data_IF_598093587349
#
_entry.id   IF_598093587349
#
_cell.length_a   1.000
_cell.length_b   1.000
_cell.length_c   1.000
_cell.angle_alpha   90.00
_cell.angle_beta   90.00
_cell.angle_gamma   90.00
#
_symmetry.space_group_name_H-M   'P 1'
#
loop_
_entity.id
_entity.type
_entity.pdbx_description
1 polymer ?
#
# COMPACT_ATOMS: atom_id res chain seq x y z
N UNK A 1 -18.82 -14.82 -8.03
CA UNK A 1 -18.77 -13.95 -7.38
C UNK A 1 -18.44 -14.10 -6.00
N UNK A 2 -17.37 -13.01 -5.27
CA UNK A 2 -17.04 -13.41 -4.11
C UNK A 2 -17.96 -12.47 -2.97
N UNK A 3 -17.85 -13.24 -1.96
CA UNK A 3 -18.88 -12.88 -1.03
C UNK A 3 -18.39 -11.51 -0.68
N UNK A 4 -18.66 -10.55 0.67
CA UNK A 4 -18.18 -9.33 1.00
C UNK A 4 -17.21 -9.46 1.80
N UNK A 5 -16.18 -8.84 1.77
CA UNK A 5 -14.45 -8.42 2.49
C UNK A 5 -14.71 -8.09 3.76
N UNK A 6 -14.36 -8.22 4.88
CA UNK A 6 -14.31 -7.91 5.97
C UNK A 6 -12.59 -7.07 6.55
N UNK A 7 -12.20 -5.89 5.98
CA UNK A 7 -10.95 -5.72 5.75
C UNK A 7 -10.27 -5.47 7.11
N UNK A 8 -10.70 -5.95 8.69
CA UNK A 8 -10.33 -5.94 9.85
C UNK A 8 -9.72 -7.39 9.57
N UNK A 9 -10.48 -8.55 8.95
CA UNK A 9 -10.26 -9.57 9.44
C UNK A 9 -8.80 -9.84 8.59
N UNK A 10 -9.39 -9.19 7.36
CA UNK A 10 -8.15 -9.76 6.23
C UNK A 10 -6.35 -8.90 6.69
N UNK A 11 -6.85 -7.97 7.36
CA UNK A 11 -5.60 -7.48 8.19
C UNK A 11 -4.59 -8.19 9.27
N UNK A 12 -5.69 -8.90 10.01
CA UNK A 12 -5.49 -9.94 10.95
C UNK A 12 -4.60 -10.99 10.42
N UNK A 13 -4.86 -11.31 9.25
CA UNK A 13 -4.10 -12.83 8.88
C UNK A 13 -2.86 -12.50 8.34
N UNK A 14 -2.62 -11.04 8.24
CA UNK A 14 -0.91 -10.00 8.01
C UNK A 14 0.11 -10.61 8.96
N UNK A 15 1.07 -11.06 8.82
CA UNK A 15 2.10 -11.42 9.52
C UNK A 15 3.04 -10.87 10.57
N UNK A 16 3.19 -9.77 9.29
CA UNK A 16 4.38 -9.21 9.10
C UNK A 16 3.77 -7.56 8.23
N UNK A 17 4.62 -6.63 8.66
CA UNK A 17 4.64 -5.32 7.97
C UNK A 17 5.08 -5.33 6.08
N UNK A 18 4.61 -4.41 5.65
CA UNK A 18 5.04 -4.22 4.10
C UNK A 18 5.39 -5.86 3.49
N UNK A 19 3.93 -6.56 3.66
CA UNK A 19 3.83 -7.53 3.12
C UNK A 19 2.27 -7.51 2.63
N UNK A 20 1.80 -7.05 1.59
CA UNK A 20 0.57 -7.00 1.27
C UNK A 20 -0.21 -7.88 0.43
N UNK A 21 -1.63 -7.91 1.41
CA UNK A 21 -2.29 -9.13 0.48
C UNK A 21 -3.36 -8.53 0.00
N UNK A 22 -3.97 -9.27 -1.31
CA UNK A 22 -4.54 -9.32 -2.22
C UNK A 22 -5.96 -9.76 -1.31
N UNK A 23 -6.95 -8.21 -1.03
CA UNK A 23 -8.32 -9.21 -0.98
C UNK A 23 -9.82 -9.46 -2.11
N UNK A 24 -9.45 -8.46 -3.03
CA UNK A 24 -10.32 -8.42 -3.93
C UNK A 24 -9.60 -7.72 -5.08
N UNK A 25 -10.77 -7.68 -6.05
CA UNK A 25 -10.64 -7.04 -7.85
C UNK A 25 -11.35 -6.21 -8.26
N UNK A 26 -10.87 -5.16 -8.71
CA UNK A 26 -11.71 -4.10 -9.67
C UNK A 26 -11.09 -4.00 -10.40
N UNK A 27 -12.35 -4.63 -11.82
CA UNK A 27 -11.37 -5.17 -13.01
C UNK A 27 -10.12 -5.01 -13.83
N UNK A 28 -9.07 -4.65 -13.21
CA UNK A 28 -7.73 -5.15 -13.80
C UNK A 28 -6.67 -4.53 -12.73
N UNK A 29 -6.86 -4.29 -11.44
CA UNK A 29 -7.04 -3.53 -10.24
C UNK A 29 -6.98 -4.48 -9.06
N UNK A 30 -5.95 -4.61 -8.28
CA UNK A 30 -5.78 -5.53 -7.30
C UNK A 30 -6.18 -4.49 -5.71
N UNK A 31 -7.73 -4.97 -5.06
CA UNK A 31 -7.16 -4.46 -3.65
C UNK A 31 -6.84 -5.10 -2.76
N UNK A 32 -5.71 -4.20 -1.86
CA UNK A 32 -4.86 -4.87 -1.09
C UNK A 32 -4.89 -4.40 0.54
N UNK A 33 -4.58 -5.15 1.14
CA UNK A 33 -4.06 -4.43 2.27
C UNK A 33 -3.06 -4.81 3.08
N UNK A 34 -2.54 -3.95 4.01
CA UNK A 34 -0.61 -3.80 3.97
C UNK A 34 -1.16 -3.11 5.40
N UNK A 35 0.11 -4.20 6.33
CA UNK A 35 0.34 -3.41 7.57
C UNK A 35 1.82 -2.34 7.22
N UNK A 36 1.86 -1.36 8.10
CA UNK A 36 2.79 -0.46 7.65
C UNK A 36 3.74 -0.06 8.80
N UNK A 37 5.01 -0.35 9.28
CA UNK A 37 5.06 -0.30 10.39
C UNK A 37 7.40 0.18 10.40
N UNK A 38 7.87 1.15 10.50
CA UNK A 38 8.54 2.21 10.17
C UNK A 38 8.85 2.61 8.85
N UNK A 39 9.77 2.26 8.49
CA UNK A 39 10.18 3.43 7.10
C UNK A 39 10.54 2.18 5.86
N UNK A 40 9.80 2.24 5.01
CA UNK A 40 9.83 1.33 3.64
C UNK A 40 10.69 1.20 3.13
N UNK A 41 10.51 1.87 1.67
CA UNK A 41 11.71 2.41 0.62
C UNK A 41 11.36 3.22 -0.05
N UNK A 42 12.58 3.93 -0.79
CA UNK A 42 12.11 5.27 -1.70
C UNK A 42 11.70 4.68 -3.03
N UNK A 43 10.81 4.81 -3.43
CA UNK A 43 10.30 4.29 -4.95
C UNK A 43 9.96 5.04 -5.99
N UNK A 44 9.20 4.68 -6.95
CA UNK A 44 8.56 5.77 -7.52
C UNK A 44 7.59 4.07 -8.69
N UNK A 45 6.39 4.59 -9.24
CA UNK A 45 5.85 3.67 -9.92
C UNK A 45 5.30 4.40 -11.41
N UNK A 46 6.49 4.04 -12.61
CA UNK A 46 6.55 4.90 -13.91
C UNK A 46 5.05 5.02 -14.37
N UNK A 47 4.17 3.78 -14.38
CA UNK A 47 2.89 3.21 -15.02
C UNK A 47 1.81 3.31 -14.59
N UNK A 48 1.77 4.10 -13.23
CA UNK A 48 0.60 4.30 -12.36
C UNK A 48 0.65 4.93 -11.40
N UNK A 49 -0.28 6.21 -11.27
CA UNK A 49 -0.38 6.39 -9.70
C UNK A 49 -0.58 5.64 -8.83
N UNK A 50 -0.04 5.91 -7.52
CA UNK A 50 -0.04 4.92 -6.06
C UNK A 50 -1.09 5.61 -5.03
N UNK A 51 -2.16 4.67 -4.44
CA UNK A 51 -3.62 5.21 -3.90
C UNK A 51 -2.88 4.52 -2.48
N UNK A 52 -3.39 5.30 -1.46
CA UNK A 52 -2.94 4.81 -0.33
C UNK A 52 -4.46 5.48 0.51
N UNK A 53 -5.19 4.82 0.98
CA UNK A 53 -6.62 5.10 2.34
C UNK A 53 -5.98 4.03 3.75
N UNK A 54 -5.43 5.14 4.91
CA UNK A 54 -5.63 5.00 6.17
C UNK A 54 -6.36 4.11 6.74
N UNK A 55 -6.72 2.79 7.47
CA UNK A 55 -8.01 2.79 7.68
C UNK A 55 -7.61 2.41 9.16
N UNK A 56 -6.35 2.49 9.66
CA UNK A 56 -5.59 3.02 11.43
C UNK A 56 -4.61 2.75 11.72
N UNK A 57 -3.78 3.53 12.41
CA UNK A 57 -2.72 3.78 12.81
C UNK A 57 -2.62 5.31 12.17
N UNK A 58 -0.95 5.69 12.02
CA UNK A 58 -0.43 6.82 10.77
C UNK A 58 0.60 6.36 9.82
N UNK A 59 0.45 6.97 9.00
CA UNK A 59 0.87 6.95 7.47
C UNK A 59 1.61 8.02 7.03
N UNK A 60 2.66 8.28 7.26
CA UNK A 60 3.40 9.40 6.42
C UNK A 60 4.07 9.25 5.01
N UNK A 61 3.76 9.77 4.03
CA UNK A 61 4.29 10.02 2.57
C UNK A 61 4.86 10.66 2.35
N UNK A 62 6.31 9.93 2.63
CA UNK A 62 7.55 11.13 2.38
C UNK A 62 7.86 11.47 0.77
N UNK A 63 7.53 12.67 0.71
CA UNK A 63 8.19 13.02 -1.43
C UNK A 63 9.19 13.62 -0.33
N UNK A 64 9.91 14.12 -1.84
CA UNK A 64 11.21 14.84 -1.73
C UNK A 64 11.12 16.31 -1.07
N UNK A 65 10.15 16.93 -1.27
CA UNK A 65 9.83 18.60 -1.05
C UNK A 65 9.02 18.33 0.71
N UNK A 66 8.32 17.49 1.00
CA UNK A 66 7.35 17.70 2.19
C UNK A 66 7.00 16.12 2.43
N UNK A 67 6.51 15.89 3.23
CA UNK A 67 5.47 15.08 4.16
C UNK A 67 4.35 15.05 4.05
N UNK A 68 3.45 13.93 3.47
CA UNK A 68 2.17 13.94 3.62
C UNK A 68 1.54 13.45 4.81
N UNK A 69 0.99 13.41 5.65
CA UNK A 69 0.72 12.35 6.88
C UNK A 69 -1.00 12.70 6.90
N UNK A 70 -1.38 11.25 7.03
CA UNK A 70 -2.43 10.44 6.36
C UNK A 70 -3.23 10.07 8.32
N UNK A 71 -3.97 10.48 8.88
CA UNK A 71 -4.92 9.67 10.20
C UNK A 71 -6.11 8.89 9.11
N UNK A 72 -6.75 7.94 9.96
CA UNK A 72 -7.59 6.79 9.76
C UNK A 72 -8.67 7.65 8.62
N UNK A 73 -8.82 7.27 7.78
CA UNK A 73 -10.20 7.91 7.11
C UNK A 73 -9.41 8.90 5.89
N UNK A 74 -8.19 9.28 6.04
CA UNK A 74 -7.68 9.87 5.26
C UNK A 74 -6.92 9.25 3.95
N UNK A 75 -6.88 9.52 2.75
CA UNK A 75 -6.34 9.21 1.50
C UNK A 75 -5.31 10.12 0.73
N UNK A 76 -4.60 9.51 0.11
CA UNK A 76 -3.84 10.33 -0.94
C UNK A 76 -3.15 9.32 -1.88
N UNK A 77 -3.09 10.12 -3.06
CA UNK A 77 -2.93 9.51 -4.19
C UNK A 77 -1.39 10.16 -5.15
N UNK A 78 -0.21 9.03 -4.57
CA UNK A 78 0.97 9.62 -5.29
C UNK A 78 0.68 9.69 -6.56
N UNK A 79 1.38 10.57 -7.74
CA UNK A 79 1.28 10.58 -9.20
C UNK A 79 2.51 9.62 -9.58
N UNK A 80 2.18 9.06 -10.61
CA UNK A 80 3.13 8.15 -11.07
C UNK A 80 4.48 9.11 -11.37
N UNK A 81 5.23 8.38 -11.51
CA UNK A 81 6.62 9.00 -11.69
C UNK A 81 7.08 9.74 -10.32
N UNK A 82 6.46 10.03 -9.53
CA UNK A 82 6.66 10.70 -8.08
C UNK A 82 7.92 9.83 -7.24
N UNK A 83 8.62 10.02 -6.87
CA UNK A 83 9.36 9.77 -5.24
C UNK A 83 8.72 9.64 -4.57
N UNK A 84 8.69 8.40 -3.55
CA UNK A 84 7.77 8.70 -2.43
C UNK A 84 8.79 7.49 -1.56
N UNK A 85 8.29 8.01 -0.37
CA UNK A 85 8.70 6.78 0.72
C UNK A 85 7.60 6.61 1.78
N UNK A 86 6.87 5.51 1.80
CA UNK A 86 5.88 5.34 2.94
C UNK A 86 6.44 5.06 4.71
N UNK A 87 6.08 5.34 5.46
CA UNK A 87 7.07 5.46 6.68
C UNK A 87 5.57 5.63 7.42
N UNK A 88 5.24 4.30 8.37
CA UNK A 88 4.29 3.97 8.98
C UNK A 88 4.36 3.52 10.71
N UNK A 89 3.24 3.97 11.46
CA UNK A 89 3.12 3.87 12.99
C UNK A 89 1.95 3.25 13.12
N UNK A 90 2.21 1.60 13.08
CA UNK A 90 1.00 0.92 13.77
C UNK A 90 0.18 1.38 12.61
N UNK A 91 0.24 1.24 11.19
CA UNK A 91 -0.67 1.61 10.23
C UNK A 91 -1.47 0.66 9.18
N UNK A 92 -2.50 0.49 8.94
CA UNK A 92 -3.02 -0.39 8.02
C UNK A 92 -3.83 0.29 6.99
N UNK A 93 -3.12 -0.10 5.75
CA UNK A 93 -3.31 0.84 4.58
C UNK A 93 -4.33 -0.02 3.30
N UNK A 94 -5.23 0.34 2.89
CA UNK A 94 -5.79 -0.06 2.14
C UNK A 94 -4.93 0.34 0.35
N UNK A 95 -4.90 -0.38 -0.48
CA UNK A 95 -4.08 -0.27 -2.12
C UNK A 95 -4.97 0.03 -3.02
N UNK A 96 -4.79 0.53 -4.10
CA UNK A 96 -5.84 -0.21 -5.27
C UNK A 96 -4.57 0.44 -6.25
N UNK A 97 -4.16 -0.79 -7.14
CA UNK A 97 -3.15 -0.59 -7.97
C UNK A 97 -3.41 -1.55 -8.91
N UNK A 98 -3.14 -1.25 -10.40
CA UNK A 98 -3.24 -2.33 -11.82
C UNK A 98 -2.10 -4.19 -10.68
N UNK A 99 -2.99 -4.84 -11.14
CA UNK A 99 -2.40 -5.73 -11.26
C UNK A 99 -0.87 -6.29 -11.77
N UNK A 100 -0.07 -6.51 -10.82
CA UNK A 100 1.37 -6.91 -11.48
C UNK A 100 2.42 -5.95 -11.07
N UNK A 101 1.66 -4.72 -10.50
CA UNK A 101 2.86 -3.48 -10.26
C UNK A 101 3.42 -4.30 -8.92
N UNK A 102 4.70 -3.90 -8.92
CA UNK A 102 5.19 -4.32 -7.76
C UNK A 102 5.54 -3.39 -6.61
N UNK A 103 5.09 -3.84 -5.25
CA UNK A 103 5.05 -2.99 -4.20
C UNK A 103 6.52 -2.38 -3.46
N UNK A 104 7.73 -2.28 -5.02
CA UNK A 104 8.59 -1.45 -4.17
C UNK A 104 8.71 -0.49 -5.24
N UNK A 105 7.80 -0.75 -7.05
CA UNK A 105 8.32 0.40 -7.44
C UNK A 105 9.11 0.17 -8.54
N UNK A 106 9.73 1.00 -8.88
CA UNK A 106 11.50 0.86 -9.73
C UNK A 106 12.67 0.27 -8.59
N UNK A 107 12.28 0.41 -7.06
CA UNK A 107 13.77 0.36 -6.63
C UNK A 107 13.58 -1.04 -6.77
N UNK A 108 12.97 -1.87 -6.84
CA UNK A 108 13.50 -3.15 -6.73
C UNK A 108 13.68 -4.11 -5.41
N UNK A 109 14.63 -5.13 -5.21
CA UNK A 109 15.24 -5.34 -3.64
C UNK A 109 14.59 -6.42 -2.96
N UNK A 110 15.41 -6.63 -1.83
CA UNK A 110 15.02 -7.76 -0.83
C UNK A 110 13.81 -7.34 -0.69
N UNK A 111 12.84 -6.14 -0.20
CA UNK A 111 11.71 -5.79 -0.05
C UNK A 111 10.37 -6.02 -1.09
N UNK A 112 10.73 -6.44 -2.27
CA UNK A 112 10.09 -6.80 -3.22
C UNK A 112 9.02 -8.23 -2.95
N UNK A 113 7.87 -8.16 -2.62
CA UNK A 113 7.03 -8.99 -2.25
C UNK A 113 6.15 -9.45 -3.61
N UNK A 114 5.78 -11.31 -3.75
CA UNK A 114 5.43 -11.51 -4.27
C UNK A 114 3.38 -11.52 -4.28
N UNK A 115 2.77 -11.17 -5.61
CA UNK A 115 1.17 -10.91 -5.12
C UNK A 115 1.14 -12.21 -4.15
N UNK A 116 0.58 -11.95 -3.36
CA UNK A 116 -0.57 -12.77 -2.80
C UNK A 116 -2.06 -12.49 -2.20
N UNK A 117 -2.44 -13.55 -2.81
CA UNK A 117 -4.11 -13.65 -2.30
C UNK A 117 -4.20 -14.39 -0.21
N UNK A 118 -5.02 -13.18 0.02
CA UNK A 118 -5.38 -13.86 1.47
C UNK A 118 -6.84 -14.03 1.75
#
# INVERSE_FOLDING_TARGET
>A
MEDKVNLAEKLALLAAPFQPGIVGRLNDHKLAVVKVQGRFVWHAHDDTDDFFLVLSGRLTIQLRDRDIELSPGELFVVPRGVEHCPKGEGAEVLLIEPEGTPNTGDAGGERTEPERWI
#
